data_IF_149939710490
#
_entry.id   IF_149939710490
#
_cell.length_a   1.000
_cell.length_b   1.000
_cell.length_c   1.000
_cell.angle_alpha   90.00
_cell.angle_beta   90.00
_cell.angle_gamma   90.00
#
_symmetry.space_group_name_H-M   'P 1'
#
loop_
_entity.id
_entity.type
_entity.pdbx_description
1 polymer ?
#
# COMPACT_ATOMS: atom_id res chain seq x y z
N UNK A 1 -3.59 16.64 -4.24
CA UNK A 1 -3.25 15.09 -4.10
C UNK A 1 -3.24 14.70 -2.87
N UNK A 2 -1.66 15.23 -2.35
CA UNK A 2 -1.23 14.83 -1.00
C UNK A 2 -2.54 14.86 0.16
N UNK A 3 -3.06 16.06 0.02
CA UNK A 3 -4.09 15.87 1.35
C UNK A 3 -4.89 14.27 1.49
N UNK A 4 -5.50 14.31 0.16
CA UNK A 4 -6.27 12.72 0.04
C UNK A 4 -5.37 11.69 0.51
N UNK A 5 -3.99 12.03 0.16
CA UNK A 5 -3.54 10.68 0.33
C UNK A 5 -3.13 10.56 2.50
N UNK A 6 -2.96 11.78 2.96
CA UNK A 6 -2.95 11.89 4.15
C UNK A 6 -4.04 11.33 4.92
N UNK A 7 -5.14 11.85 4.69
CA UNK A 7 -6.25 11.42 5.29
C UNK A 7 -7.29 9.68 4.87
N UNK A 8 -6.23 9.44 3.80
CA UNK A 8 -6.11 7.97 3.40
C UNK A 8 -6.00 7.14 4.71
N UNK A 9 -7.27 6.05 5.21
CA UNK A 9 -6.60 4.69 5.91
C UNK A 9 -5.71 3.57 5.29
N UNK A 10 -5.98 3.45 3.57
CA UNK A 10 -5.36 2.27 2.74
C UNK A 10 -5.76 3.17 1.41
N UNK A 11 -4.23 2.71 0.30
CA UNK A 11 -3.94 3.43 -0.38
C UNK A 11 -4.17 1.95 -1.64
N UNK A 12 -5.08 1.68 -2.28
CA UNK A 12 -4.74 0.95 -3.49
C UNK A 12 -4.56 1.41 -4.67
N UNK A 13 -3.36 1.63 -5.73
CA UNK A 13 -2.99 2.19 -6.64
C UNK A 13 -2.03 1.15 -8.09
N UNK A 14 -1.97 1.94 -8.95
CA UNK A 14 -1.35 1.78 -9.96
C UNK A 14 -0.17 2.76 -10.46
N UNK A 15 -0.25 3.76 -9.83
CA UNK A 15 0.57 5.25 -9.90
C UNK A 15 1.74 5.21 -9.67
N UNK A 16 2.86 5.06 -10.29
CA UNK A 16 3.80 5.39 -9.71
C UNK A 16 4.32 6.60 -8.71
N UNK A 17 4.02 7.34 -9.18
CA UNK A 17 3.84 8.92 -8.45
C UNK A 17 3.30 8.72 -6.85
N UNK A 18 1.98 8.19 -6.90
CA UNK A 18 1.27 8.02 -5.27
C UNK A 18 2.31 6.87 -4.62
N UNK A 19 2.87 6.04 -5.21
CA UNK A 19 3.85 4.97 -4.60
C UNK A 19 5.41 5.73 -3.98
N UNK A 20 5.42 6.81 -4.31
CA UNK A 20 6.70 7.75 -3.99
C UNK A 20 6.23 8.58 -3.27
N UNK A 21 5.27 9.27 -3.28
CA UNK A 21 4.20 9.99 -2.23
C UNK A 21 3.68 9.16 -0.58
N UNK A 22 2.96 8.58 -0.54
CA UNK A 22 2.32 7.95 -0.12
C UNK A 22 2.71 7.30 1.07
N UNK A 23 4.18 6.43 0.95
CA UNK A 23 4.78 6.37 2.26
C UNK A 23 5.53 7.59 3.19
N UNK A 24 5.61 8.64 2.56
CA UNK A 24 6.28 10.21 3.56
C UNK A 24 4.87 9.88 4.93
N UNK A 25 3.36 9.55 4.48
CA UNK A 25 2.19 10.02 5.19
C UNK A 25 2.07 8.87 5.80
N UNK A 26 2.83 7.82 6.04
CA UNK A 26 2.66 6.78 7.10
C UNK A 26 1.35 5.84 6.77
N UNK A 27 0.96 5.58 5.88
CA UNK A 27 -0.62 5.59 4.64
C UNK A 27 0.21 4.22 4.15
N UNK A 28 -0.44 2.91 4.38
CA UNK A 28 0.12 1.54 3.73
C UNK A 28 -0.56 1.46 2.40
N UNK A 29 0.33 0.76 1.42
CA UNK A 29 -0.11 1.39 -0.10
C UNK A 29 -0.70 -0.16 -0.41
N UNK A 30 -1.23 -0.56 -0.82
CA UNK A 30 -1.34 -2.08 -2.33
C UNK A 30 -1.02 -1.55 -3.50
N UNK A 31 0.16 -2.18 -4.17
CA UNK A 31 0.36 -2.08 -5.89
C UNK A 31 -0.46 -3.02 -6.46
N UNK A 32 -1.41 -2.49 -7.17
CA UNK A 32 -2.22 -3.14 -8.54
C UNK A 32 -1.51 -3.17 -9.81
N UNK A 33 -0.45 -3.73 -10.12
CA UNK A 33 0.30 -3.48 -11.26
C UNK A 33 0.71 -5.05 -11.45
N UNK A 34 1.26 -5.38 -12.95
CA UNK A 34 1.96 -7.11 -13.05
C UNK A 34 3.24 -7.17 -12.43
N UNK A 35 3.86 -5.92 -12.44
CA UNK A 35 5.33 -5.31 -12.21
C UNK A 35 5.58 -4.49 -11.27
N UNK A 36 6.43 -4.29 -10.88
CA UNK A 36 6.58 -2.60 -10.17
C UNK A 36 7.96 -2.29 -10.30
N UNK A 37 8.27 -1.54 -10.84
CA UNK A 37 9.56 -0.43 -11.06
C UNK A 37 10.15 0.03 -9.93
N UNK A 38 9.57 -0.27 -8.40
CA UNK A 38 10.22 0.04 -7.06
C UNK A 38 10.11 -1.11 -6.25
N UNK A 39 10.87 -2.01 -6.65
CA UNK A 39 11.19 -2.93 -5.33
C UNK A 39 11.66 -2.49 -4.43
N UNK A 40 12.30 -1.31 -3.98
CA UNK A 40 12.84 -0.63 -3.17
C UNK A 40 11.79 -0.54 -1.90
N UNK A 41 10.65 0.30 -2.74
CA UNK A 41 9.42 0.53 -1.42
C UNK A 41 8.89 -0.56 -1.31
N UNK A 42 8.97 -1.61 -1.50
CA UNK A 42 8.54 -3.33 -1.12
C UNK A 42 8.64 -3.57 -0.04
N UNK A 43 10.80 -3.77 -0.57
CA UNK A 43 11.23 -4.16 0.12
C UNK A 43 11.30 -3.37 1.26
N UNK A 44 11.49 -2.08 1.42
CA UNK A 44 11.40 -1.29 2.93
C UNK A 44 9.52 -1.25 3.45
N UNK A 45 9.08 -2.15 3.20
CA UNK A 45 7.48 -2.44 3.79
C UNK A 45 6.83 -1.15 3.98
N UNK A 46 6.88 -0.27 3.24
CA UNK A 46 6.10 0.82 3.22
C UNK A 46 5.18 0.85 1.61
N UNK A 47 5.44 -0.57 1.06
CA UNK A 47 4.15 -0.70 -0.11
C UNK A 47 4.23 -1.91 -0.30
N UNK A 48 3.47 -2.86 -0.69
CA UNK A 48 2.93 -4.07 -0.53
C UNK A 48 2.87 -4.32 -2.25
N UNK A 49 3.07 -4.92 -3.15
CA UNK A 49 2.67 -5.52 -4.22
C UNK A 49 1.71 -6.74 -4.10
N UNK A 50 0.32 -6.52 -4.50
CA UNK A 50 -0.04 -7.84 -4.97
C UNK A 50 -0.88 -7.81 -6.06
N UNK A 51 0.25 -7.57 -6.95
CA UNK A 51 -0.71 -7.57 -8.49
C UNK A 51 -1.84 -7.34 -8.78
N UNK A 52 -2.79 -8.27 -9.59
CA UNK A 52 -3.79 -7.82 -10.34
C UNK A 52 -4.96 -9.09 -9.61
N UNK A 53 -4.83 -9.74 -8.61
CA UNK A 53 -5.92 -10.61 -8.04
C UNK A 53 -6.52 -9.94 -7.30
N UNK A 54 -8.11 -10.10 -7.87
CA UNK A 54 -8.63 -9.59 -7.09
C UNK A 54 -9.26 -10.35 -5.52
N UNK A 55 -8.81 -11.67 -5.57
CA UNK A 55 -9.01 -12.34 -4.27
C UNK A 55 -7.89 -11.87 -3.29
N UNK A 56 -6.67 -11.52 -3.70
CA UNK A 56 -5.38 -11.31 -2.67
C UNK A 56 -5.91 -9.75 -2.32
N UNK A 57 -6.58 -9.20 -3.26
CA UNK A 57 -6.80 -7.40 -2.86
C UNK A 57 -7.98 -7.60 -1.57
N UNK A 58 -9.16 -8.85 -2.01
CA UNK A 58 -9.69 -8.93 -0.57
C UNK A 58 -8.88 -9.22 0.36
N UNK A 59 -8.25 -10.41 0.40
CA UNK A 59 -7.48 -11.09 1.68
C UNK A 59 -6.52 -9.88 2.48
N UNK A 60 -5.98 -9.42 1.55
CA UNK A 60 -4.63 -8.15 2.10
C UNK A 60 -5.64 -7.09 2.64
N UNK A 61 -6.63 -6.49 2.11
CA UNK A 61 -7.48 -5.52 2.08
C UNK A 61 -7.91 -5.86 4.11
N UNK A 62 -8.29 -7.53 4.08
CA UNK A 62 -8.92 -7.80 5.14
C UNK A 62 -8.09 -8.07 6.23
N UNK A 63 -6.90 -8.56 5.81
CA UNK A 63 -5.82 -8.39 6.56
C UNK A 63 -5.80 -7.39 7.91
N UNK A 64 -5.35 -6.25 6.78
CA UNK A 64 -5.33 -4.98 7.32
C UNK A 64 -6.15 -4.69 8.25
N UNK A 65 -7.87 -4.68 7.94
CA UNK A 65 -8.61 -4.82 8.62
C UNK A 65 -9.18 -4.65 10.25
N UNK A 66 -8.35 -6.30 9.82
CA UNK A 66 -8.88 -7.60 10.73
C UNK A 66 -7.60 -7.70 12.52
N UNK A 67 -6.40 -6.77 11.82
CA UNK A 67 -4.97 -6.67 12.78
C UNK A 67 -4.62 -5.23 12.54
N UNK A 68 -4.76 -4.25 13.94
CA UNK A 68 -3.77 -3.03 14.05
C UNK A 68 -2.49 -3.79 14.00
N UNK A 69 -2.07 -4.44 14.31
CA UNK A 69 -1.08 -4.76 14.51
C UNK A 69 -0.23 -4.93 13.15
N UNK A 70 -1.00 -5.38 12.01
CA UNK A 70 -0.31 -5.72 10.81
C UNK A 70 0.02 -4.16 10.20
N UNK A 71 -1.33 -3.64 10.72
CA UNK A 71 -1.30 -2.05 10.39
C UNK A 71 -0.14 -1.32 10.47
N UNK A 72 0.21 -1.29 11.77
CA UNK A 72 1.14 -0.58 12.50
C UNK A 72 2.39 -1.06 11.90
N UNK A 73 2.71 -1.79 10.93
CA UNK A 73 4.21 -2.29 10.84
C UNK A 73 4.24 -2.07 9.38
N UNK A 74 3.03 -1.48 8.87
CA UNK A 74 3.45 -0.88 7.31
C UNK A 74 3.06 -0.01 7.22
N UNK A 75 3.20 0.79 8.63
CA UNK A 75 3.45 2.32 8.29
C UNK A 75 3.88 3.17 9.43
N UNK A 76 5.31 1.91 9.82
CA UNK A 76 6.28 2.26 11.09
C UNK A 76 7.49 2.71 9.87
#
# INVERSE_FOLDING_TARGET
MQQAIADAWLILTDSGGIQEEAPTFHVPVLVLRRETERPEAVAAGCAKWIGISGTRLIEEVTALLKSPALYLLVTA
#
